data_IF_099384590045
#
_entry.id   IF_099384590045
#
_cell.length_a   1.000
_cell.length_b   1.000
_cell.length_c   1.000
_cell.angle_alpha   90.00
_cell.angle_beta   90.00
_cell.angle_gamma   90.00
#
_symmetry.space_group_name_H-M   'P 1'
#
loop_
_entity.id
_entity.type
_entity.pdbx_description
1 polymer ?
#
# COMPACT_ATOMS: atom_id res chain seq x y z
N UNK A 1 -4.31 -9.80 5.49
CA UNK A 1 -4.26 -9.25 4.03
C UNK A 1 -3.33 -9.85 3.49
N UNK A 2 -3.00 -11.38 2.98
CA UNK A 2 -2.12 -11.98 2.30
C UNK A 2 -2.63 -12.00 0.92
N UNK A 3 -3.50 -11.25 0.20
CA UNK A 3 -4.21 -11.56 -1.31
C UNK A 3 -3.86 -9.99 -1.40
N UNK A 4 -3.02 -9.42 -0.96
CA UNK A 4 -2.57 -8.01 -0.98
C UNK A 4 -1.14 -8.40 -2.18
N UNK A 5 -0.34 -9.50 -1.35
CA UNK A 5 0.82 -10.42 -2.23
C UNK A 5 0.05 -10.84 -4.10
N UNK A 6 0.46 -10.64 -4.90
CA UNK A 6 0.21 -11.57 -6.13
C UNK A 6 0.78 -12.98 -5.93
N UNK A 7 -0.22 -13.74 -5.90
CA UNK A 7 -0.23 -15.26 -6.05
C UNK A 7 -0.45 -16.07 -4.90
N UNK A 8 -1.00 -14.94 -3.66
CA UNK A 8 -0.03 -15.80 -2.12
C UNK A 8 -0.85 -17.12 -2.23
N UNK A 9 -2.10 -17.10 -2.70
CA UNK A 9 -2.47 -18.96 -2.64
C UNK A 9 -1.50 -19.84 -2.63
N UNK A 10 -0.67 -19.26 -3.24
CA UNK A 10 0.65 -20.59 -3.55
C UNK A 10 1.94 -20.64 -2.02
N UNK A 11 1.68 -19.58 -1.03
CA UNK A 11 2.83 -19.73 -0.18
C UNK A 11 1.97 -19.57 1.15
N UNK A 12 2.52 -20.46 2.17
CA UNK A 12 2.18 -20.28 3.49
C UNK A 12 2.01 -18.70 4.09
N UNK A 13 1.44 -18.98 5.30
CA UNK A 13 1.78 -17.41 5.91
C UNK A 13 3.41 -16.83 6.44
N UNK A 14 3.99 -17.85 6.77
CA UNK A 14 5.51 -17.26 7.03
C UNK A 14 6.09 -17.27 5.46
N UNK A 15 5.80 -17.72 4.92
CA UNK A 15 6.52 -17.24 3.34
C UNK A 15 5.96 -15.81 2.94
N UNK A 16 4.42 -15.26 3.15
CA UNK A 16 3.70 -14.03 2.89
C UNK A 16 4.19 -13.11 3.86
N UNK A 17 4.76 -13.54 5.06
CA UNK A 17 5.53 -12.93 5.91
C UNK A 17 7.02 -12.06 5.81
N UNK A 18 7.63 -13.33 5.58
CA UNK A 18 8.69 -12.60 4.76
C UNK A 18 8.82 -12.25 3.35
N UNK A 19 7.89 -11.91 3.09
CA UNK A 19 7.80 -11.02 1.64
C UNK A 19 7.29 -9.80 1.94
N UNK A 20 7.29 -9.16 3.50
CA UNK A 20 6.57 -8.07 3.60
C UNK A 20 5.21 -7.67 4.11
N UNK A 21 4.46 -8.91 3.95
CA UNK A 21 3.21 -8.69 4.56
C UNK A 21 3.16 -8.72 6.20
N UNK A 22 2.57 -7.59 6.91
CA UNK A 22 2.70 -7.54 8.23
C UNK A 22 1.64 -8.39 8.54
N UNK A 23 1.35 -9.43 10.16
CA UNK A 23 1.03 -10.09 10.74
C UNK A 23 0.76 -9.96 11.98
N UNK A 24 -0.39 -9.50 12.31
CA UNK A 24 -0.97 -9.50 13.90
C UNK A 24 -3.05 -9.76 13.71
N UNK A 25 -2.78 -10.53 14.50
CA UNK A 25 -4.42 -10.49 15.31
C UNK A 25 -5.37 -9.30 15.37
N UNK A 26 -5.04 -8.18 15.19
CA UNK A 26 -5.61 -7.25 15.16
C UNK A 26 -5.50 -6.30 14.04
N UNK A 27 -6.08 -5.62 13.20
CA UNK A 27 -6.18 -5.05 11.96
C UNK A 27 -7.35 -3.66 12.56
N UNK A 28 -6.87 -2.67 12.38
CA UNK A 28 -7.61 -1.08 12.65
C UNK A 28 -7.42 -0.55 11.97
N UNK A 29 -8.35 -0.13 10.94
CA UNK A 29 -8.35 0.81 9.98
C UNK A 29 -8.48 2.55 10.78
N UNK A 30 -7.28 3.74 10.59
CA UNK A 30 -7.95 5.10 10.30
C UNK A 30 -7.94 6.12 9.18
N UNK A 31 -8.65 7.10 9.56
CA UNK A 31 -8.86 7.54 8.13
C UNK A 31 -7.55 8.97 8.10
N UNK A 32 -6.72 9.46 7.36
CA UNK A 32 -6.06 10.47 6.93
C UNK A 32 -6.25 11.29 5.97
N UNK A 33 -7.08 11.07 4.80
CA UNK A 33 -7.29 11.55 3.58
C UNK A 33 -7.72 13.15 4.32
N UNK A 34 -7.43 14.13 3.55
CA UNK A 34 -7.91 16.06 3.86
C UNK A 34 -8.15 16.30 2.31
N UNK A 35 -8.45 17.47 1.66
CA UNK A 35 -8.63 18.20 0.80
C UNK A 35 -7.31 18.80 0.24
N UNK A 36 -6.63 19.14 1.59
CA UNK A 36 -5.21 19.74 1.06
C UNK A 36 -4.27 18.33 0.86
N UNK A 37 -4.34 16.88 1.11
CA UNK A 37 -3.53 15.92 0.86
C UNK A 37 -3.07 15.71 -0.70
N UNK A 38 -2.08 15.87 -0.61
CA UNK A 38 -0.96 15.27 -1.74
C UNK A 38 -0.06 13.96 -1.64
N UNK A 39 -0.23 12.75 -2.40
CA UNK A 39 0.18 11.90 -2.67
C UNK A 39 1.20 11.51 -3.79
N UNK A 40 2.82 11.38 -3.71
CA UNK A 40 3.37 10.96 -4.41
C UNK A 40 4.01 9.54 -4.79
N UNK A 41 3.74 8.43 -6.07
CA UNK A 41 4.44 7.58 -5.98
C UNK A 41 5.62 7.65 -6.33
N UNK A 42 6.41 6.57 -5.97
CA UNK A 42 8.44 6.71 -6.23
C UNK A 42 8.18 5.09 -7.07
N UNK A 43 8.87 5.40 -8.06
CA UNK A 43 8.96 4.22 -9.50
C UNK A 43 10.44 3.65 -9.10
N UNK A 44 10.17 2.16 -9.39
CA UNK A 44 12.00 1.53 -9.46
C UNK A 44 13.01 2.27 -9.37
N UNK A 45 12.88 3.02 -10.69
CA UNK A 45 13.91 4.12 -11.23
C UNK A 45 14.00 5.34 -9.95
N UNK A 46 13.08 5.71 -9.35
CA UNK A 46 13.34 6.62 -8.37
C UNK A 46 12.30 7.78 -8.95
N UNK A 47 11.78 7.74 -9.78
CA UNK A 47 11.00 8.97 -10.91
C UNK A 47 9.42 9.46 -9.95
N UNK A 48 9.69 10.07 -9.62
CA UNK A 48 8.15 10.66 -9.03
C UNK A 48 6.71 11.25 -9.71
N UNK A 49 6.01 9.89 -9.31
CA UNK A 49 4.31 10.56 -10.02
C UNK A 49 3.59 11.29 -8.92
N UNK A 50 2.63 12.06 -9.38
CA UNK A 50 1.84 12.72 -8.37
C UNK A 50 0.50 12.25 -8.55
N UNK A 51 0.20 11.25 -7.43
CA UNK A 51 -0.95 9.98 -7.64
C UNK A 51 -2.21 10.53 -6.98
N UNK A 52 -1.99 11.90 -5.85
CA UNK A 52 -3.08 12.69 -5.41
C UNK A 52 -2.79 13.51 -5.11
N UNK A 53 -3.35 14.61 -5.75
CA UNK A 53 -3.24 16.44 -5.60
C UNK A 53 -4.46 17.00 -4.89
N UNK A 54 -4.19 17.88 -4.06
CA UNK A 54 -5.43 18.15 -3.23
C UNK A 54 -6.37 17.89 -3.25
N UNK A 55 -6.45 16.59 -2.39
CA UNK A 55 -7.18 15.24 -2.14
C UNK A 55 -7.94 14.54 -3.35
N UNK A 56 -7.15 15.26 -4.51
CA UNK A 56 -8.13 14.49 -5.12
C UNK A 56 -6.65 13.78 -6.79
N UNK A 57 -7.48 12.96 -7.64
CA UNK A 57 -6.71 11.98 -8.82
C UNK A 57 -6.23 13.03 -9.43
N UNK A 58 -4.77 13.11 -9.44
CA UNK A 58 -4.01 14.40 -10.39
C UNK A 58 -4.03 14.30 -11.71
N UNK A 59 -4.84 13.42 -12.14
CA UNK A 59 -5.15 13.46 -13.81
C UNK A 59 -6.57 12.46 -14.05
#
# INVERSE_FOLDING_TARGET
FNECLKGYENYTNEECKKRGINDSMIHVDFMIGSNDMNITGITKDGTRVEILKDGNWAF
#
